data_IF_596355544205
#
_entry.id   IF_596355544205
#
_cell.length_a   1.000
_cell.length_b   1.000
_cell.length_c   1.000
_cell.angle_alpha   90.00
_cell.angle_beta   90.00
_cell.angle_gamma   90.00
#
_symmetry.space_group_name_H-M   'P 1'
#
loop_
_entity.id
_entity.type
_entity.pdbx_description
1 polymer ?
#
# COMPACT_ATOMS: atom_id res chain seq x y z
N UNK A 1 6.51 3.57 14.45
CA UNK A 1 7.77 4.24 13.54
C UNK A 1 6.85 3.98 12.08
N UNK A 2 7.15 5.11 10.95
CA UNK A 2 7.09 5.58 9.94
C UNK A 2 6.95 4.07 8.92
N UNK A 3 5.80 3.82 8.08
CA UNK A 3 6.17 2.35 7.16
C UNK A 3 6.99 2.60 5.98
N UNK A 4 6.76 4.11 5.86
CA UNK A 4 8.05 4.18 4.62
C UNK A 4 9.97 3.60 4.94
N UNK A 5 10.44 3.26 6.07
CA UNK A 5 11.52 3.08 6.80
C UNK A 5 11.67 1.68 6.09
N UNK A 6 10.45 1.05 5.49
CA UNK A 6 11.12 -0.25 5.12
C UNK A 6 11.81 0.07 3.44
N UNK A 7 10.48 0.77 2.89
CA UNK A 7 11.32 1.15 1.65
C UNK A 7 12.50 1.39 0.94
N UNK A 8 12.66 2.62 2.17
CA UNK A 8 14.33 3.42 2.40
C UNK A 8 15.17 2.48 2.87
N UNK A 9 15.09 1.60 3.50
CA UNK A 9 16.42 0.68 3.80
C UNK A 9 16.42 -0.74 3.05
N UNK A 10 15.51 -1.47 3.23
CA UNK A 10 15.12 -2.84 1.95
C UNK A 10 13.98 -2.27 0.61
N UNK A 11 14.40 -1.36 -0.08
CA UNK A 11 13.51 -1.46 -1.00
C UNK A 11 13.30 -2.76 -1.88
N UNK A 12 14.27 -3.36 -2.32
CA UNK A 12 13.92 -4.51 -3.62
C UNK A 12 13.32 -6.05 -2.78
N UNK A 13 13.29 -5.44 -0.53
CA UNK A 13 12.99 -6.92 -0.32
C UNK A 13 11.57 -7.37 -0.15
N UNK A 14 10.90 -8.04 -0.44
CA UNK A 14 9.39 -8.99 -0.79
C UNK A 14 8.40 -8.37 0.37
N UNK A 15 7.32 -7.20 -0.12
CA UNK A 15 6.99 -6.90 1.14
C UNK A 15 5.35 -8.01 0.87
N UNK A 16 4.96 -8.29 -0.13
CA UNK A 16 3.87 -9.07 -0.55
C UNK A 16 4.62 -10.22 -1.53
N UNK A 17 3.94 -11.24 -0.89
CA UNK A 17 3.69 -12.47 -1.80
C UNK A 17 2.99 -13.23 -1.96
N UNK A 18 2.29 -13.36 -3.16
CA UNK A 18 0.83 -14.30 -3.72
C UNK A 18 1.35 -15.07 -4.00
N UNK A 19 0.90 -16.50 -2.45
CA UNK A 19 1.14 -17.50 -3.08
C UNK A 19 0.74 -18.44 -3.91
N UNK A 20 -0.57 -17.99 -4.61
CA UNK A 20 -1.48 -18.68 -6.03
C UNK A 20 -0.80 -18.37 -6.74
N UNK A 21 -0.49 -17.07 -7.00
CA UNK A 21 0.32 -16.86 -8.50
C UNK A 21 1.64 -16.44 -8.34
N UNK A 22 2.56 -16.66 -7.19
CA UNK A 22 3.93 -15.98 -7.09
C UNK A 22 4.48 -14.65 -7.48
N UNK A 23 3.15 -13.45 -7.36
CA UNK A 23 3.41 -12.38 -7.97
C UNK A 23 4.28 -11.93 -6.93
N UNK A 24 5.43 -11.10 -7.13
CA UNK A 24 6.09 -10.11 -5.64
C UNK A 24 4.85 -8.48 -5.70
N UNK A 25 5.09 -8.38 -4.64
CA UNK A 25 5.05 -6.60 -4.64
C UNK A 25 6.56 -6.55 -3.53
N UNK A 26 7.28 -5.59 -3.88
CA UNK A 26 8.52 -5.00 -2.79
C UNK A 26 7.91 -3.66 -2.19
N UNK A 27 9.23 -3.66 -1.18
CA UNK A 27 8.67 -2.35 -0.42
C UNK A 27 8.52 -1.11 -0.88
N UNK A 28 9.40 -0.96 -2.01
CA UNK A 28 9.24 0.30 -2.97
C UNK A 28 8.13 0.58 -4.08
N UNK A 29 7.86 -0.69 -4.07
CA UNK A 29 6.41 -0.35 -4.78
C UNK A 29 5.51 -0.62 -4.54
N UNK A 30 5.14 -1.15 -2.85
CA UNK A 30 3.96 -0.95 -2.34
C UNK A 30 4.07 0.88 -1.65
N UNK A 31 5.16 1.54 -1.14
CA UNK A 31 5.49 2.39 -0.58
C UNK A 31 5.35 3.36 -1.67
N UNK A 32 5.67 3.53 -2.85
CA UNK A 32 5.07 4.32 -4.09
C UNK A 32 3.48 4.07 -4.74
N UNK A 33 3.27 2.94 -4.30
CA UNK A 33 1.48 2.52 -4.66
C UNK A 33 0.45 3.61 -3.70
N UNK A 34 0.81 3.19 -2.30
CA UNK A 34 0.25 3.52 -1.45
C UNK A 34 0.15 5.20 -1.34
N UNK A 35 1.23 6.22 -1.55
CA UNK A 35 1.54 7.32 -1.58
C UNK A 35 0.92 7.72 -2.75
N UNK A 36 1.09 6.92 -3.68
CA UNK A 36 0.07 7.41 -4.95
C UNK A 36 -1.58 7.66 -4.85
N UNK A 37 -2.30 6.47 -4.17
CA UNK A 37 -3.38 6.16 -3.86
C UNK A 37 -3.90 7.51 -1.91
N UNK A 38 -2.86 7.19 -1.51
CA UNK A 38 -3.16 9.09 -0.38
C UNK A 38 -2.98 10.15 -1.06
N UNK A 39 -2.14 10.06 -2.19
CA UNK A 39 -2.47 11.70 -2.95
C UNK A 39 -4.00 11.53 -3.75
N UNK A 40 -4.49 10.77 -4.19
CA UNK A 40 -5.66 10.53 -5.24
C UNK A 40 -6.46 10.68 -3.83
N UNK A 41 -7.09 10.42 -2.76
CA UNK A 41 -7.52 10.11 -1.56
C UNK A 41 -7.99 11.95 -0.89
N UNK A 42 -6.73 12.33 -1.03
CA UNK A 42 -6.64 13.87 -0.68
C UNK A 42 -7.50 14.92 -1.53
N UNK A 43 -7.56 14.65 -3.13
CA UNK A 43 -7.59 14.71 -4.20
C UNK A 43 -9.46 14.83 -4.19
N UNK A 44 -10.14 13.32 -3.48
CA UNK A 44 -10.91 13.09 -3.39
C UNK A 44 -11.62 13.94 -2.26
N UNK A 45 -11.09 14.88 -1.03
CA UNK A 45 -11.22 15.63 0.16
C UNK A 45 -11.43 14.83 1.24
N UNK A 46 -10.58 13.55 1.01
CA UNK A 46 -10.49 12.65 2.18
C UNK A 46 -9.47 13.22 3.03
N UNK A 47 -9.64 13.30 4.49
CA UNK A 47 -8.84 14.03 5.68
C UNK A 47 -8.95 12.95 6.07
N UNK A 48 -7.24 13.55 7.46
CA UNK A 48 -7.10 12.36 8.13
C UNK A 48 -7.94 12.45 9.63
N UNK A 49 -8.63 11.40 9.87
CA UNK A 49 -10.11 11.09 10.75
C UNK A 49 -11.64 10.51 9.96
N UNK A 50 -11.20 10.90 8.99
CA UNK A 50 -12.08 10.41 8.06
C UNK A 50 -12.41 8.38 7.56
N UNK A 51 -13.45 8.22 7.80
CA UNK A 51 -13.42 7.24 7.40
C UNK A 51 -13.78 7.06 5.86
N UNK A 52 -13.07 5.50 5.36
CA UNK A 52 -13.47 5.13 4.17
C UNK A 52 -13.94 3.74 3.98
N UNK A 53 -14.66 3.49 3.47
CA UNK A 53 -15.41 1.60 3.34
C UNK A 53 -14.31 1.01 2.49
N UNK A 54 -14.31 -0.18 2.31
CA UNK A 54 -13.80 -1.10 1.48
C UNK A 54 -13.93 -2.39 1.39
N UNK A 55 -14.62 -2.33 0.13
CA UNK A 55 -15.38 -3.46 -0.63
C UNK A 55 -14.34 -3.94 -1.65
N UNK A 56 -13.58 -5.05 -1.32
CA UNK A 56 -12.93 -6.06 -1.86
C UNK A 56 -12.52 -7.68 -1.65
N UNK A 57 -12.36 -8.24 -2.87
CA UNK A 57 -11.68 -9.65 -2.17
C UNK A 57 -10.55 -9.33 -1.73
N UNK A 58 -10.38 -10.59 -0.96
CA UNK A 58 -8.83 -11.16 -0.87
C UNK A 58 -7.83 -10.84 -1.91
N UNK A 59 -7.41 -9.14 -1.70
CA UNK A 59 -6.82 -9.00 -3.10
C UNK A 59 -5.22 -8.01 -2.16
N UNK A 60 -4.07 -8.29 -3.12
CA UNK A 60 -2.79 -7.93 -2.82
C UNK A 60 -2.52 -6.15 -2.58
N UNK A 61 -3.82 -5.49 -3.51
CA UNK A 61 -3.95 -4.06 -3.27
C UNK A 61 -4.43 -3.96 -1.93
N UNK A 62 -4.99 -4.56 -1.20
CA UNK A 62 -5.32 -3.75 0.25
C UNK A 62 -4.39 -3.56 0.67
N UNK A 63 -2.99 -3.70 0.57
CA UNK A 63 -2.19 -3.53 1.06
C UNK A 63 -1.16 -2.01 1.18
N UNK A 64 -2.31 -1.66 -0.45
CA UNK A 64 -1.88 -0.33 -0.76
C UNK A 64 -2.71 0.75 -0.07
N UNK A 65 -3.57 0.36 0.89
CA UNK A 65 -4.71 1.00 1.44
C UNK A 65 -3.95 1.13 3.24
N UNK A 66 -3.40 0.07 3.59
CA UNK A 66 -2.90 0.11 4.51
C UNK A 66 -1.69 0.15 5.36
N UNK A 67 -0.56 0.68 4.10
CA UNK A 67 0.26 0.49 4.15
C UNK A 67 0.82 2.22 4.58
#
# INVERSE_FOLDING_TARGET
MHPSRHAKQTPNKAAIVMASSGSVTTYRELDERSNQLAHWFRKQGLKAGDAIALFLENHPRFFEICW
#
